data_IF_646125488311
#
_entry.id   IF_646125488311
#
_cell.length_a   1.000
_cell.length_b   1.000
_cell.length_c   1.000
_cell.angle_alpha   90.00
_cell.angle_beta   90.00
_cell.angle_gamma   90.00
#
_symmetry.space_group_name_H-M   'P 1'
#
loop_
_entity.id
_entity.type
_entity.pdbx_description
1 polymer ?
#
# COMPACT_ATOMS: atom_id res chain seq x y z
N UNK A 1 10.42 8.78 -6.13
CA UNK A 1 9.51 8.02 -6.83
C UNK A 1 8.04 8.35 -6.31
N UNK A 2 6.93 8.55 -6.92
CA UNK A 2 5.53 8.96 -6.34
C UNK A 2 4.69 7.66 -6.42
N UNK A 3 3.69 7.55 -4.97
CA UNK A 3 3.25 6.54 -4.50
C UNK A 3 2.16 5.97 -6.16
N UNK A 4 2.10 7.34 -6.37
CA UNK A 4 1.01 7.07 -7.81
C UNK A 4 1.55 6.36 -8.92
N UNK A 5 2.62 5.68 -9.17
CA UNK A 5 3.79 5.36 -9.86
C UNK A 5 3.58 3.62 -9.70
N UNK A 6 3.47 3.69 -7.93
CA UNK A 6 3.31 1.83 -7.91
C UNK A 6 1.73 2.02 -7.48
N UNK A 7 0.77 2.86 -7.21
CA UNK A 7 -0.65 2.47 -7.74
C UNK A 7 -1.11 2.35 -9.12
N UNK A 8 -0.20 2.69 -9.90
CA UNK A 8 -0.80 2.52 -11.57
C UNK A 8 -0.07 1.36 -11.85
N UNK A 9 0.85 0.18 -11.50
CA UNK A 9 1.16 -0.77 -11.50
C UNK A 9 0.50 -1.96 -11.06
N UNK A 10 0.33 -1.60 -9.47
CA UNK A 10 -1.01 -2.55 -9.47
C UNK A 10 -2.56 -2.45 -9.67
N UNK A 11 -2.98 -1.34 -10.37
CA UNK A 11 -3.94 -1.79 -11.64
C UNK A 11 -3.40 -2.04 -12.63
N UNK A 12 -2.34 -1.97 -13.33
CA UNK A 12 -1.99 -3.35 -14.29
C UNK A 12 -1.97 -4.37 -13.77
N UNK A 13 -1.70 -4.99 -12.85
CA UNK A 13 -1.55 -6.40 -12.23
C UNK A 13 -3.00 -6.89 -12.12
N UNK A 14 -4.00 -5.87 -11.85
CA UNK A 14 -4.85 -6.29 -11.69
C UNK A 14 -5.58 -6.38 -12.49
N UNK A 15 -5.62 -5.99 -13.87
CA UNK A 15 -5.90 -5.67 -15.29
C UNK A 15 -5.96 -7.00 -15.71
N UNK A 16 -5.16 -7.96 -15.51
CA UNK A 16 -4.71 -8.96 -16.57
C UNK A 16 -4.59 -10.43 -15.05
N UNK A 17 -4.41 -11.52 -15.87
CA UNK A 17 -4.67 -13.09 -15.36
C UNK A 17 -3.50 -13.71 -15.84
N UNK A 18 -2.70 -13.18 -16.59
CA UNK A 18 -1.80 -13.45 -17.33
C UNK A 18 -0.36 -13.52 -15.94
N UNK A 19 0.22 -14.71 -16.22
CA UNK A 19 1.66 -14.67 -15.16
C UNK A 19 2.83 -14.22 -15.95
N UNK A 20 3.05 -14.16 -16.91
CA UNK A 20 3.79 -13.74 -17.88
C UNK A 20 4.02 -12.86 -18.22
N UNK A 21 2.68 -11.78 -18.03
CA UNK A 21 2.40 -10.40 -18.51
C UNK A 21 2.45 -9.96 -17.38
N UNK A 22 2.13 -10.39 -15.96
CA UNK A 22 2.32 -9.52 -15.01
C UNK A 22 4.06 -9.92 -14.44
N UNK A 23 4.77 -10.58 -15.05
CA UNK A 23 6.14 -10.66 -14.45
C UNK A 23 6.63 -9.44 -15.16
N UNK A 24 6.20 -9.59 -16.98
CA UNK A 24 7.25 -8.51 -17.11
C UNK A 24 6.48 -7.04 -16.95
N UNK A 25 5.35 -6.48 -16.30
CA UNK A 25 4.60 -5.18 -16.12
C UNK A 25 5.70 -5.56 -14.64
N UNK A 26 6.33 -5.61 -13.57
CA UNK A 26 7.03 -5.95 -12.56
C UNK A 26 8.57 -5.93 -13.09
N UNK A 27 8.77 -6.45 -14.30
CA UNK A 27 9.69 -6.22 -14.33
C UNK A 27 10.66 -5.02 -15.35
N UNK A 28 9.39 -4.40 -16.23
CA UNK A 28 10.14 -3.31 -16.76
C UNK A 28 10.05 -2.22 -15.65
N UNK A 29 8.64 -2.08 -14.24
CA UNK A 29 8.80 -1.09 -13.29
C UNK A 29 9.85 -1.53 -12.19
N UNK A 30 10.75 -2.50 -12.15
CA UNK A 30 11.83 -2.72 -11.06
C UNK A 30 12.90 -1.61 -12.29
N UNK A 31 13.11 -1.65 -13.48
CA UNK A 31 14.02 -0.94 -14.14
C UNK A 31 14.04 0.90 -14.00
N UNK A 32 12.95 0.95 -13.56
CA UNK A 32 12.87 2.80 -12.89
C UNK A 32 12.88 2.81 -11.37
N UNK A 33 12.68 2.17 -10.98
CA UNK A 33 12.66 2.13 -9.62
C UNK A 33 14.17 2.13 -8.55
N UNK A 34 14.07 3.72 -7.96
CA UNK A 34 15.30 3.55 -7.45
C UNK A 34 15.86 2.61 -6.46
N UNK A 35 17.52 2.59 -6.83
CA UNK A 35 17.90 0.92 -5.69
C UNK A 35 17.94 1.42 -4.28
N UNK A 36 17.47 2.60 -3.94
CA UNK A 36 17.70 3.12 -2.30
C UNK A 36 16.08 2.68 -1.57
N UNK A 37 15.13 2.36 -3.06
CA UNK A 37 13.57 2.19 -2.04
C UNK A 37 13.03 0.73 -2.70
N UNK A 38 14.06 0.03 -3.54
CA UNK A 38 13.43 -1.01 -4.31
C UNK A 38 13.47 -1.91 -3.23
N UNK A 39 13.95 -2.20 -2.45
CA UNK A 39 13.36 -3.27 -1.59
C UNK A 39 12.13 -3.05 -0.32
N UNK A 40 11.74 -1.98 -0.20
CA UNK A 40 10.79 -1.34 0.29
C UNK A 40 9.38 -1.86 -0.98
N UNK A 41 9.57 -1.02 -1.66
CA UNK A 41 8.83 -1.50 -3.12
C UNK A 41 8.51 -2.94 -3.49
N UNK A 42 9.51 -3.67 -3.08
CA UNK A 42 9.51 -4.98 -3.76
C UNK A 42 8.34 -5.53 -2.55
N UNK A 43 8.71 -5.36 -1.52
CA UNK A 43 7.80 -5.99 -0.06
C UNK A 43 6.44 -5.38 -0.25
N UNK A 44 6.04 -4.45 -0.77
CA UNK A 44 4.77 -3.30 -1.03
C UNK A 44 4.21 -4.57 -1.92
N UNK A 45 4.50 -4.92 -2.70
CA UNK A 45 4.33 -5.51 -3.95
C UNK A 45 4.17 -7.02 -3.52
N UNK A 46 4.73 -7.42 -2.90
CA UNK A 46 4.85 -8.71 -2.43
C UNK A 46 3.16 -8.61 -1.15
N UNK A 47 2.96 -7.56 -0.61
CA UNK A 47 1.61 -7.97 0.28
C UNK A 47 2.65 -7.69 1.71
N UNK A 48 3.46 -6.83 2.19
CA UNK A 48 4.32 -6.75 3.41
C UNK A 48 4.54 -5.12 3.68
N UNK A 49 4.27 -4.39 4.58
CA UNK A 49 5.37 -3.54 4.41
C UNK A 49 6.71 -3.41 5.02
N UNK A 50 6.63 -4.61 6.35
CA UNK A 50 8.21 -4.91 6.28
C UNK A 50 8.60 -6.36 6.23
N UNK A 51 10.18 -6.48 5.95
CA UNK A 51 10.59 -8.23 6.32
C UNK A 51 9.91 -8.98 7.34
N UNK A 52 9.39 -9.76 7.23
CA UNK A 52 9.01 -10.82 8.39
C UNK A 52 10.17 -11.03 9.38
N UNK A 53 11.32 -10.83 8.84
CA UNK A 53 12.18 -11.28 10.00
C UNK A 53 12.40 -10.26 10.44
N UNK A 54 11.91 -8.91 10.72
CA UNK A 54 12.15 -7.61 11.64
C UNK A 54 11.20 -7.15 12.49
N UNK A 55 9.91 -8.59 13.31
CA UNK A 55 9.33 -8.45 14.05
C UNK A 55 8.44 -7.44 13.84
N UNK A 56 8.34 -6.51 13.07
CA UNK A 56 7.50 -4.87 12.79
C UNK A 56 6.69 -5.23 12.36
N UNK A 57 5.43 -4.53 12.86
CA UNK A 57 4.48 -4.49 12.43
C UNK A 57 3.28 -3.14 12.74
N UNK A 58 2.68 -3.07 11.45
CA UNK A 58 2.33 -1.04 12.02
C UNK A 58 1.18 -1.58 12.92
N UNK A 59 0.72 -2.53 13.69
CA UNK A 59 -0.35 -2.55 14.47
C UNK A 59 -1.43 -1.64 14.63
N UNK A 60 -2.12 -1.84 13.00
CA UNK A 60 -2.93 -1.15 12.59
C UNK A 60 -4.42 -2.12 12.02
N UNK A 61 -5.43 -1.91 12.74
CA UNK A 61 -6.84 -2.83 12.57
C UNK A 61 -7.70 -2.16 11.79
N UNK A 62 -8.63 -2.66 11.08
CA UNK A 62 -9.74 -2.04 10.35
C UNK A 62 -10.31 -1.16 11.31
N UNK A 63 -10.80 -1.43 12.32
CA UNK A 63 -11.50 0.07 13.24
C UNK A 63 -11.07 1.21 13.57
N UNK A 64 -9.55 0.94 13.28
CA UNK A 64 -8.56 2.56 13.15
C UNK A 64 -8.51 3.05 11.84
N UNK A 65 -8.61 2.24 11.39
CA UNK A 65 -8.92 2.81 9.61
C UNK A 65 -10.39 3.63 9.41
N UNK A 66 -10.76 3.24 9.79
CA UNK A 66 -12.37 3.38 9.44
C UNK A 66 -12.88 4.93 10.38
N UNK A 67 -11.97 4.93 11.42
CA UNK A 67 -12.01 5.94 12.49
C UNK A 67 -10.98 7.40 11.90
N UNK A 68 -10.24 7.31 10.80
CA UNK A 68 -9.41 7.88 10.25
C UNK A 68 -9.81 8.55 9.10
N UNK A 69 -10.14 7.35 8.51
CA UNK A 69 -11.72 8.03 7.31
C UNK A 69 -12.47 8.69 7.69
N UNK A 70 -13.31 8.48 8.88
CA UNK A 70 -14.69 8.84 9.35
C UNK A 70 -13.86 10.60 9.63
N UNK A 71 -12.88 10.73 10.59
CA UNK A 71 -12.41 11.74 10.53
C UNK A 71 -11.82 12.80 9.58
N UNK A 72 -11.50 12.34 8.55
CA UNK A 72 -10.67 13.48 7.50
C UNK A 72 -12.21 13.39 5.98
N UNK A 73 -12.92 12.90 6.31
CA UNK A 73 -13.93 13.06 5.68
C UNK A 73 -15.21 13.62 5.64
N UNK A 74 -15.49 13.68 7.49
CA UNK A 74 -16.98 14.16 7.61
C UNK A 74 -17.72 12.82 7.71
N UNK A 75 -17.37 11.73 7.02
CA UNK A 75 -18.77 10.88 7.14
C UNK A 75 -18.86 9.83 8.54
N UNK A 76 -19.73 9.51 9.09
CA UNK A 76 -20.09 8.76 10.25
C UNK A 76 -18.83 7.32 9.72
N UNK A 77 -18.20 7.04 10.98
CA UNK A 77 -17.77 5.37 11.04
C UNK A 77 -18.76 4.59 10.20
N UNK A 78 -20.25 4.09 10.76
CA UNK A 78 -21.25 3.45 10.21
C UNK A 78 -21.30 3.74 8.76
N UNK A 79 -21.06 4.68 8.35
CA UNK A 79 -21.43 4.76 6.82
C UNK A 79 -20.46 4.39 5.98
N UNK A 80 -19.01 4.89 6.72
CA UNK A 80 -17.59 4.28 6.04
C UNK A 80 -17.83 3.12 5.98
N UNK A 81 -18.20 2.31 6.79
CA UNK A 81 -18.16 0.67 7.12
C UNK A 81 -19.42 0.33 5.86
N UNK A 82 -20.49 0.94 6.05
CA UNK A 82 -21.59 0.82 4.78
C UNK A 82 -21.09 0.58 3.58
N UNK A 83 -20.06 1.05 2.70
CA UNK A 83 -19.23 1.56 2.01
C UNK A 83 -18.46 -0.06 1.91
N UNK A 84 -17.76 -0.09 2.77
CA UNK A 84 -16.77 -1.52 2.76
C UNK A 84 -18.01 -2.51 2.47
N UNK A 85 -18.56 -2.82 3.36
CA UNK A 85 -19.56 -3.69 3.33
C UNK A 85 -20.60 -3.92 1.70
N UNK A 86 -20.83 -2.53 1.15
CA UNK A 86 -21.09 -3.45 -0.13
C UNK A 86 -20.48 -2.73 -1.72
N UNK A 87 -19.11 -2.50 -1.05
CA UNK A 87 -18.02 -2.98 -2.05
C UNK A 87 -17.70 -4.58 -2.08
N UNK A 88 -16.95 -5.19 -0.99
CA UNK A 88 -16.67 -6.44 -0.68
C UNK A 88 -15.54 -6.27 -0.95
N UNK A 89 -14.78 -5.48 -0.54
CA UNK A 89 -13.44 -5.02 -0.25
C UNK A 89 -12.96 -4.29 0.42
N UNK A 90 -12.48 -3.75 1.32
CA UNK A 90 -11.85 -3.07 2.35
C UNK A 90 -11.58 -1.48 1.44
N UNK A 91 -10.78 -1.59 0.70
CA UNK A 91 -10.09 -0.72 -0.36
C UNK A 91 -10.82 -0.01 -1.04
N UNK A 92 -11.62 -0.87 -1.52
CA UNK A 92 -12.50 0.09 -2.35
C UNK A 92 -13.47 0.94 -1.67
N UNK A 93 -13.85 0.33 -0.75
CA UNK A 93 -14.98 1.28 0.45
C UNK A 93 -14.20 2.35 0.86
N UNK A 94 -13.02 2.21 1.34
CA UNK A 94 -12.50 3.61 1.35
C UNK A 94 -12.38 4.48 0.18
N UNK A 95 -11.88 3.88 -1.03
CA UNK A 95 -11.91 4.81 -2.44
C UNK A 95 -13.28 5.42 -2.15
N UNK A 96 -14.85 4.98 -2.31
CA UNK A 96 -15.96 5.51 -2.13
C UNK A 96 -16.04 6.88 -1.23
N UNK A 97 -15.74 6.58 0.11
CA UNK A 97 -15.75 6.89 1.27
C UNK A 97 -14.82 8.45 1.18
N UNK A 98 -13.54 8.26 0.39
CA UNK A 98 -12.58 9.29 0.13
C UNK A 98 -13.27 10.20 -1.27
N UNK A 99 -14.07 9.87 -1.54
CA UNK A 99 -15.03 10.52 -3.25
C UNK A 99 -15.88 11.40 -2.51
N UNK A 100 -16.40 10.65 -1.45
CA UNK A 100 -17.13 12.02 -0.67
C UNK A 100 -16.49 13.08 -0.12
N UNK A 101 -15.63 13.32 0.21
CA UNK A 101 -15.10 14.37 0.64
C UNK A 101 -15.68 15.77 0.40
N UNK A 102 -16.28 16.55 1.49
CA UNK A 102 -16.94 17.68 0.91
C UNK A 102 -16.10 18.55 1.08
N UNK A 103 -14.86 18.67 1.29
CA UNK A 103 -13.42 19.85 1.07
C UNK A 103 -12.54 18.85 0.48
N UNK A 104 -12.05 19.32 -0.93
CA UNK A 104 -11.47 18.41 -1.61
C UNK A 104 -9.46 19.38 -1.03
N UNK A 105 -8.89 19.34 -0.66
CA UNK A 105 -7.67 20.22 -0.32
C UNK A 105 -6.91 20.40 -1.73
N UNK A 106 -6.83 22.42 -1.81
CA UNK A 106 -6.58 22.87 -2.97
C UNK A 106 -5.10 22.43 -3.44
N UNK A 107 -4.51 21.86 -2.52
CA UNK A 107 -2.94 21.29 -2.77
C UNK A 107 -2.16 19.85 -3.16
N UNK A 108 -1.98 19.76 -4.48
CA UNK A 108 -2.30 18.49 -5.42
C UNK A 108 -0.77 17.81 -4.19
N UNK A 109 -0.78 17.26 -3.23
CA UNK A 109 0.12 17.04 -2.35
C UNK A 109 0.23 15.67 -2.92
N UNK A 110 1.70 15.62 -3.76
CA UNK A 110 2.09 13.94 -4.15
C UNK A 110 2.42 13.37 -2.79
N UNK A 111 2.07 12.23 -2.91
CA UNK A 111 2.68 11.41 -1.91
C UNK A 111 4.32 10.77 -2.30
N UNK A 112 5.39 10.49 -1.62
CA UNK A 112 6.85 10.17 -2.19
C UNK A 112 6.82 8.94 -1.31
N UNK A 113 7.20 7.55 -2.40
CA UNK A 113 7.68 6.24 -1.70
C UNK A 113 8.28 6.62 -0.59
N UNK A 114 9.67 7.66 -0.35
CA UNK A 114 10.09 7.91 0.53
C UNK A 114 9.60 8.22 2.04
N UNK A 115 8.94 9.15 1.65
CA UNK A 115 7.96 10.09 3.16
C UNK A 115 7.07 8.29 3.08
N UNK A 116 6.57 7.55 2.15
CA UNK A 116 5.38 6.42 3.17
C UNK A 116 6.67 5.04 3.79
N UNK A 117 7.25 5.45 3.42
CA UNK A 117 8.75 4.54 4.34
C UNK A 117 9.25 5.01 5.56
N UNK A 118 9.45 6.61 6.18
CA UNK A 118 9.31 7.01 6.44
C UNK A 118 8.39 6.98 7.98
N UNK A 119 7.02 7.16 7.64
CA UNK A 119 5.97 7.02 8.09
C UNK A 119 5.66 5.76 8.61
N UNK A 120 6.11 4.65 7.73
CA UNK A 120 5.35 3.96 8.31
C UNK A 120 6.08 3.05 9.35
N UNK A 121 7.69 3.39 9.29
CA UNK A 121 8.73 3.54 10.20
C UNK A 121 8.44 3.99 11.91
N UNK A 122 8.16 5.49 11.43
CA UNK A 122 7.35 6.01 12.56
C UNK A 122 6.29 5.75 13.37
N UNK A 123 5.35 5.03 12.35
CA UNK A 123 3.85 4.44 13.07
C UNK A 123 4.05 3.12 13.66
N UNK A 124 5.23 2.15 13.20
CA UNK A 124 5.54 1.03 13.80
C UNK A 124 6.57 1.03 15.07
N UNK A 125 6.63 2.29 15.37
CA UNK A 125 7.83 2.78 17.05
C UNK A 125 7.08 3.12 17.84
N UNK A 126 5.40 3.08 17.83
CA UNK A 126 3.98 3.68 18.55
C UNK A 126 3.44 2.31 18.78
N UNK A 127 4.12 2.13 20.21
CA UNK A 127 3.47 0.41 21.24
C UNK A 127 2.99 1.05 22.29
N UNK A 128 2.19 0.40 23.03
CA UNK A 128 1.27 1.03 24.54
C UNK A 128 0.33 1.76 24.39
N UNK A 129 0.20 2.38 25.68
CA UNK A 129 -1.28 3.09 25.49
C UNK A 129 -1.03 4.47 25.30
N UNK A 130 -1.32 5.23 24.55
CA UNK A 130 -2.08 6.46 24.20
C UNK A 130 -1.21 6.83 22.12
N UNK A 131 -0.84 5.35 22.43
CA UNK A 131 -0.16 5.04 20.03
C UNK A 131 -0.93 5.14 19.50
N UNK A 132 -2.61 4.89 19.67
CA UNK A 132 -3.31 5.02 19.00
C UNK A 132 -3.45 6.74 18.23
N UNK A 133 -3.64 7.42 19.47
CA UNK A 133 -3.68 8.88 19.17
C UNK A 133 -2.89 9.50 17.92
N UNK A 134 -1.35 9.20 18.28
CA UNK A 134 -0.48 9.47 17.45
C UNK A 134 -0.72 8.99 16.08
N UNK A 135 -0.78 7.15 15.95
CA UNK A 135 -1.19 6.58 14.32
C UNK A 135 -1.97 7.03 13.83
N UNK A 136 -3.66 7.74 14.50
CA UNK A 136 -4.52 8.39 13.94
C UNK A 136 -4.03 9.79 13.56
N UNK A 137 -3.32 10.35 13.54
CA UNK A 137 -2.78 11.57 13.13
C UNK A 137 -1.91 11.12 11.86
N UNK A 138 -0.82 10.81 12.03
CA UNK A 138 0.09 10.53 10.84
C UNK A 138 -0.61 9.78 9.74
N UNK A 139 -1.96 8.69 10.20
CA UNK A 139 -2.74 8.77 8.99
C UNK A 139 -4.11 9.55 8.49
N UNK A 140 -3.96 10.38 9.28
CA UNK A 140 -5.38 11.50 8.82
C UNK A 140 -4.20 12.00 7.81
N UNK A 141 -2.99 12.23 8.39
CA UNK A 141 -2.29 13.29 7.23
C UNK A 141 -2.11 12.92 6.09
N UNK A 142 -1.63 11.00 6.02
CA UNK A 142 -1.49 10.45 4.79
C UNK A 142 -3.05 10.49 4.10
N UNK A 143 -3.54 10.30 4.11
CA UNK A 143 -5.40 9.85 3.83
C UNK A 143 -5.81 10.94 3.04
N UNK A 144 -5.47 12.24 3.78
CA UNK A 144 -5.74 13.73 3.62
C UNK A 144 -5.65 14.22 2.45
N UNK A 145 -3.99 13.82 1.98
CA UNK A 145 -3.15 14.11 0.84
C UNK A 145 -3.77 12.76 -0.14
N UNK A 146 -3.72 11.64 -0.03
CA UNK A 146 -3.75 10.83 -1.04
C UNK A 146 -5.23 11.03 -1.72
N UNK A 147 -5.28 10.81 -2.99
CA UNK A 147 -6.40 10.53 -4.11
C UNK A 147 -6.89 9.22 -4.02
N UNK A 148 -8.73 9.19 -4.23
CA UNK A 148 -8.92 8.13 -3.96
C UNK A 148 -8.47 6.63 -3.70
N UNK A 149 -7.66 6.25 -5.15
CA UNK A 149 -7.29 4.87 -5.75
C UNK A 149 -6.03 4.99 -4.93
N UNK A 150 -5.42 5.79 -4.86
CA UNK A 150 -4.24 6.05 -3.75
C UNK A 150 -4.71 5.46 -2.55
N UNK A 151 -5.77 5.86 -1.69
CA UNK A 151 -6.20 5.39 -0.14
C UNK A 151 -6.84 3.60 -0.16
N UNK A 152 -7.33 3.83 -1.62
CA UNK A 152 -7.76 1.99 -1.93
C UNK A 152 -6.24 1.43 -1.61
N UNK A 153 -5.36 1.35 -2.20
CA UNK A 153 -4.22 0.85 -2.45
C UNK A 153 -3.49 1.14 -0.97
N UNK A 154 -3.24 2.35 -0.11
CA UNK A 154 -2.95 1.95 0.81
C UNK A 154 -3.53 1.24 2.23
N UNK A 155 -4.87 1.55 2.03
CA UNK A 155 -5.59 0.91 3.18
C UNK A 155 -5.44 -0.99 2.73
N UNK A 156 -5.23 -1.26 1.78
CA UNK A 156 -4.81 -2.48 1.45
C UNK A 156 -3.68 -3.30 2.33
N UNK A 157 -2.35 -1.84 1.67
CA UNK A 157 -1.53 -2.09 2.33
C UNK A 157 -0.87 -1.98 3.66
N UNK A 158 -1.80 -1.13 4.26
CA UNK A 158 -1.84 -1.10 5.78
C UNK A 158 -2.01 -2.15 6.40
N UNK A 159 -3.29 -3.26 5.99
CA UNK A 159 -3.94 -4.22 6.31
C UNK A 159 -3.18 -5.34 5.88
N UNK A 160 -2.40 -5.33 5.45
CA UNK A 160 -1.83 -6.77 4.16
C UNK A 160 -2.75 -7.11 3.55
N UNK A 161 -3.37 -6.58 3.20
CA UNK A 161 -4.71 -7.22 2.04
C UNK A 161 -4.54 -7.08 0.93
N UNK A 162 -3.32 -6.83 0.51
CA UNK A 162 -2.86 -6.66 -1.08
C UNK A 162 -3.12 -8.11 -1.97
N UNK A 163 -4.11 -7.67 -2.70
CA UNK A 163 -4.58 -8.84 -3.77
C UNK A 163 -4.42 -8.63 -5.20
N UNK A 164 -2.76 -8.25 -5.56
CA UNK A 164 -2.81 -8.08 -6.65
C UNK A 164 -2.57 -9.27 -8.14
N UNK A 165 -2.67 -10.07 -7.56
CA UNK A 165 -2.39 -11.82 -8.21
C UNK A 165 -0.71 -11.94 -8.12
N UNK A 166 0.57 -10.66 -8.19
CA UNK A 166 1.52 -10.97 -8.34
C UNK A 166 1.91 -12.20 -7.18
N UNK A 167 1.98 -13.23 -7.14
CA UNK A 167 2.33 -13.86 -5.97
C UNK A 167 3.56 -14.33 -6.03
N UNK A 168 4.50 -14.86 -4.77
CA UNK A 168 5.68 -14.93 -4.15
C UNK A 168 6.81 -14.95 -5.63
N UNK A 169 6.36 -15.91 -6.66
CA UNK A 169 7.25 -16.67 -7.96
C UNK A 169 7.15 -16.02 -9.03
N UNK A 170 6.28 -14.80 -9.31
CA UNK A 170 6.16 -13.79 -10.29
C UNK A 170 7.33 -12.58 -9.90
N UNK A 171 7.03 -12.16 -8.38
CA UNK A 171 8.03 -11.46 -8.16
C UNK A 171 9.53 -11.76 -8.32
N UNK A 172 9.66 -13.21 -7.92
CA UNK A 172 11.36 -13.68 -8.16
C UNK A 172 11.32 -13.85 -9.73
N UNK A 173 10.42 -14.09 -10.62
CA UNK A 173 10.41 -14.52 -12.06
C UNK A 173 10.93 -12.75 -12.49
N UNK A 174 10.13 -11.83 -12.17
CA UNK A 174 10.19 -10.66 -12.38
C UNK A 174 11.55 -10.09 -11.92
N UNK A 175 12.33 -10.33 -11.03
CA UNK A 175 13.46 -9.69 -10.27
C UNK A 175 14.64 -10.68 -11.18
N UNK A 176 14.51 -11.78 -11.66
CA UNK A 176 15.46 -12.93 -12.35
C UNK A 176 16.02 -12.10 -13.82
N UNK A 177 14.31 -11.70 -14.24
CA UNK A 177 14.46 -11.30 -15.48
C UNK A 177 14.97 -9.92 -15.67
N UNK A 178 14.94 -8.47 -14.68
CA UNK A 178 15.17 -7.49 -14.28
C UNK A 178 16.57 -7.50 -14.19
N UNK A 179 17.14 -8.45 -13.21
CA UNK A 179 18.63 -8.01 -12.84
C UNK A 179 19.59 -9.25 -13.60
N UNK A 180 18.92 -9.97 -14.45
CA UNK A 180 19.83 -11.25 -15.28
C UNK A 180 20.23 -11.80 -14.33
N UNK A 181 19.95 -12.24 -13.16
CA UNK A 181 20.57 -13.40 -11.98
C UNK A 181 19.80 -14.13 -12.21
N UNK A 182 20.40 -15.44 -12.02
CA UNK A 182 18.94 -16.74 -11.95
C UNK A 182 18.38 -16.54 -10.97
N UNK A 183 17.36 -17.24 -11.43
CA UNK A 183 16.05 -17.34 -10.46
C UNK A 183 16.54 -17.80 -9.19
N UNK A 184 17.47 -19.54 -9.45
CA UNK A 184 17.46 -19.98 -8.01
C UNK A 184 18.30 -19.36 -7.51
N UNK A 185 19.02 -18.59 -7.38
CA UNK A 185 19.62 -17.57 -7.02
C UNK A 185 19.05 -16.59 -6.21
N UNK A 186 18.07 -15.98 -7.15
CA UNK A 186 16.62 -15.13 -6.37
C UNK A 186 15.88 -15.62 -5.36
N UNK A 187 15.50 -16.78 -5.57
CA UNK A 187 15.02 -17.70 -4.56
C UNK A 187 15.65 -18.06 -3.22
N UNK A 188 16.77 -18.08 -3.33
CA UNK A 188 17.78 -18.47 -1.97
C UNK A 188 18.31 -17.12 -1.45
N UNK A 189 17.92 -15.46 -2.15
CA UNK A 189 18.08 -14.86 -0.99
C UNK A 189 16.80 -14.08 -1.12
N UNK A 190 15.54 -14.85 -1.03
CA UNK A 190 14.35 -14.60 -0.86
C UNK A 190 13.74 -15.21 0.49
N UNK A 191 14.68 -16.06 0.64
CA UNK A 191 14.22 -17.61 1.85
C UNK A 191 14.96 -16.81 3.04
#
# INVERSE_FOLDING_TARGET
MLYKELVDVYEKLTSTNSKLEKRDILSDFFLVVPDEILPFVTGLLAGYVFPKWTEKELGIGPKLLLKVISKITGITEEKVEEFVYSSGDFGEGIEKAIEQKKQQTFFDIKIEITYLMDLFEKVSAYGGKGSQDKKIKYLSELFSAAAPIEARYLSKTILEQMRTGAAEGIIIDAISKFSGIPKKEVEKAYL
#
